data_IF_061235342964
#
_entry.id   IF_061235342964
#
_cell.length_a   1.000
_cell.length_b   1.000
_cell.length_c   1.000
_cell.angle_alpha   90.00
_cell.angle_beta   90.00
_cell.angle_gamma   90.00
#
_symmetry.space_group_name_H-M   'P 1'
#
loop_
_entity.id
_entity.type
_entity.pdbx_description
1 polymer ?
#
# COMPACT_ATOMS: atom_id res chain seq x y z
N UNK A 1 -70.70 -59.99 55.20
CA UNK A 1 -69.55 -59.41 55.47
C UNK A 1 -68.71 -59.32 54.86
N UNK A 2 -67.56 -58.28 54.12
CA UNK A 2 -67.99 -57.09 53.82
C UNK A 2 -67.32 -56.07 53.02
N UNK A 3 -67.52 -55.27 52.55
CA UNK A 3 -66.74 -54.67 51.23
C UNK A 3 -65.13 -54.19 51.21
N UNK A 4 -64.25 -54.41 50.48
CA UNK A 4 -63.39 -53.06 49.76
C UNK A 4 -62.71 -53.13 49.04
N UNK A 5 -62.62 -52.45 48.29
CA UNK A 5 -61.50 -51.40 46.95
C UNK A 5 -60.16 -52.14 46.29
N UNK A 6 -60.83 -51.27 45.16
CA UNK A 6 -59.76 -50.94 44.39
C UNK A 6 -58.21 -51.50 43.89
N UNK A 7 -57.86 -50.68 43.10
CA UNK A 7 -58.09 -50.59 41.70
C UNK A 7 -56.65 -50.77 40.71
N UNK A 8 -56.80 -51.17 39.36
CA UNK A 8 -56.27 -50.20 38.12
C UNK A 8 -54.53 -50.79 38.14
N UNK A 9 -54.42 -51.21 37.00
CA UNK A 9 -53.29 -51.07 36.19
C UNK A 9 -52.78 -50.16 35.91
N UNK A 10 -51.59 -50.05 35.15
CA UNK A 10 -50.84 -49.12 34.71
C UNK A 10 -49.36 -49.19 34.81
N UNK A 11 -49.01 -49.88 33.69
CA UNK A 11 -47.23 -49.64 33.34
C UNK A 11 -47.81 -50.21 31.62
N UNK A 12 -46.56 -49.45 30.98
CA UNK A 12 -46.18 -49.55 29.48
C UNK A 12 -46.55 -48.25 28.75
N UNK A 13 -45.56 -47.65 28.43
CA UNK A 13 -45.69 -46.60 27.66
C UNK A 13 -44.70 -44.96 28.71
N UNK A 14 -43.55 -45.04 28.11
CA UNK A 14 -43.28 -44.06 29.05
C UNK A 14 -41.19 -43.80 28.18
N UNK A 15 -41.61 -44.81 26.81
CA UNK A 15 -40.04 -44.44 25.89
C UNK A 15 -40.67 -44.08 24.54
N UNK A 16 -41.23 -43.70 24.42
CA UNK A 16 -41.64 -43.61 22.81
C UNK A 16 -42.05 -41.55 22.76
N UNK A 17 -42.09 -41.09 23.97
CA UNK A 17 -42.19 -39.71 23.89
C UNK A 17 -41.04 -38.27 23.65
N UNK A 18 -39.46 -39.37 24.18
CA UNK A 18 -38.56 -38.67 23.83
C UNK A 18 -37.92 -38.32 22.73
N UNK A 19 -38.07 -39.24 21.67
CA UNK A 19 -37.68 -38.98 20.51
C UNK A 19 -38.44 -38.04 19.09
N UNK A 20 -39.73 -37.38 20.33
CA UNK A 20 -40.03 -36.47 18.32
C UNK A 20 -40.23 -34.66 19.19
N UNK A 21 -39.42 -34.73 20.50
CA UNK A 21 -38.83 -33.38 20.97
C UNK A 21 -38.00 -32.88 20.80
N UNK A 22 -36.79 -33.79 20.46
CA UNK A 22 -35.78 -33.24 19.91
C UNK A 22 -35.76 -32.74 18.54
N UNK A 23 -36.25 -32.37 17.73
CA UNK A 23 -36.59 -32.46 16.62
C UNK A 23 -37.39 -30.91 16.35
N UNK A 24 -37.18 -30.12 17.32
CA UNK A 24 -37.86 -28.47 17.12
C UNK A 24 -36.86 -27.79 17.86
N UNK A 25 -36.24 -26.82 16.58
CA UNK A 25 -35.47 -25.16 17.19
C UNK A 25 -34.42 -25.82 17.34
N UNK A 26 -33.25 -26.36 16.37
CA UNK A 26 -32.36 -25.68 16.14
C UNK A 26 -32.23 -25.48 14.74
N UNK A 27 -33.25 -24.27 14.45
CA UNK A 27 -33.20 -23.80 13.62
C UNK A 27 -31.78 -22.94 13.37
N UNK A 28 -30.80 -23.50 13.03
CA UNK A 28 -29.46 -22.78 12.38
C UNK A 28 -29.96 -21.66 11.71
N UNK A 29 -29.76 -20.15 12.95
CA UNK A 29 -29.89 -18.93 12.36
C UNK A 29 -28.85 -18.91 11.29
N UNK A 30 -28.66 -19.15 10.29
CA UNK A 30 -27.71 -18.73 9.48
C UNK A 30 -27.43 -16.98 9.59
N UNK A 31 -26.81 -16.83 10.64
CA UNK A 31 -26.16 -15.48 10.08
C UNK A 31 -26.27 -15.09 9.09
N UNK A 32 -26.96 -14.35 8.00
CA UNK A 32 -26.79 -13.67 6.86
C UNK A 32 -25.57 -12.56 7.01
N UNK A 33 -24.91 -13.30 6.70
CA UNK A 33 -23.82 -12.23 7.09
C UNK A 33 -23.82 -11.30 6.05
N UNK A 34 -23.65 -10.13 6.87
CA UNK A 34 -24.06 -8.73 6.06
C UNK A 34 -23.08 -8.16 4.88
N UNK A 35 -23.67 -7.68 3.68
CA UNK A 35 -22.44 -8.09 3.02
C UNK A 35 -23.04 -6.75 1.72
N UNK A 36 -21.48 -5.97 1.28
CA UNK A 36 -21.71 -4.78 0.60
C UNK A 36 -21.72 -5.27 -0.95
N UNK A 37 -22.81 -5.33 -1.39
CA UNK A 37 -23.17 -5.77 -2.96
C UNK A 37 -24.51 -5.70 -3.48
N UNK A 38 -24.47 -5.38 -4.89
CA UNK A 38 -25.98 -5.00 -5.77
C UNK A 38 -27.31 -5.70 -4.69
N UNK A 39 -27.35 -6.83 -4.47
CA UNK A 39 -28.12 -8.08 -4.32
C UNK A 39 -28.27 -7.96 -2.24
N UNK A 40 -27.36 -6.81 -1.78
CA UNK A 40 -28.00 -6.45 -0.23
C UNK A 40 -28.54 -5.57 -0.17
N UNK A 41 -30.00 -5.72 0.63
CA UNK A 41 -31.26 -5.01 0.81
C UNK A 41 -30.87 -3.52 1.70
N UNK A 42 -29.69 -3.31 2.03
CA UNK A 42 -28.94 -2.10 2.61
C UNK A 42 -28.17 -0.90 1.46
N UNK A 43 -28.37 -1.88 0.23
CA UNK A 43 -27.68 -1.06 -0.95
C UNK A 43 -28.29 -0.86 -2.05
N UNK A 44 -27.82 0.82 -2.83
CA UNK A 44 -28.90 0.96 -3.79
C UNK A 44 -27.68 1.65 -5.14
N UNK A 45 -27.98 1.11 -5.50
CA UNK A 45 -26.84 1.06 -7.03
C UNK A 45 -28.02 2.55 -7.52
N UNK A 46 -26.92 4.08 -7.64
CA UNK A 46 -27.59 5.23 -8.10
C UNK A 46 -26.26 5.51 -9.05
N UNK A 47 -26.72 5.54 -10.48
CA UNK A 47 -25.97 5.50 -10.97
C UNK A 47 -24.49 4.72 -11.55
N UNK A 48 -23.67 5.23 -11.32
CA UNK A 48 -21.82 4.47 -10.80
C UNK A 48 -22.03 4.65 -9.78
N UNK A 49 -22.61 4.48 -7.99
CA UNK A 49 -21.95 4.78 -7.07
C UNK A 49 -23.15 3.58 -6.66
N UNK A 50 -21.89 2.38 -5.62
CA UNK A 50 -23.17 1.81 -5.09
C UNK A 50 -23.32 2.04 -3.22
N UNK A 51 -24.46 2.83 -3.09
CA UNK A 51 -24.85 3.38 -1.76
C UNK A 51 -25.33 2.29 -1.33
N UNK A 52 -24.89 2.07 -0.14
CA UNK A 52 -25.05 0.99 1.32
C UNK A 52 -24.92 1.69 3.08
N UNK A 53 -26.19 1.98 3.00
CA UNK A 53 -26.80 2.41 4.55
C UNK A 53 -27.32 1.59 5.32
N UNK A 54 -26.97 1.27 6.24
CA UNK A 54 -27.51 -0.01 7.13
C UNK A 54 -28.25 1.02 8.73
N UNK A 55 -28.93 2.39 8.38
CA UNK A 55 -29.47 2.91 9.15
C UNK A 55 -29.25 3.11 10.95
N UNK A 56 -28.95 1.80 11.16
CA UNK A 56 -28.38 2.28 12.54
C UNK A 56 -26.85 1.27 12.75
N UNK A 57 -25.75 1.48 13.28
CA UNK A 57 -24.85 0.81 13.52
C UNK A 57 -24.89 -0.36 13.89
N UNK A 58 -24.33 -1.43 12.55
CA UNK A 58 -25.04 -2.88 12.72
C UNK A 58 -24.14 -3.85 13.81
N UNK A 59 -24.71 -4.38 14.02
CA UNK A 59 -24.19 -5.54 15.16
C UNK A 59 -23.09 -6.44 14.71
N UNK A 60 -23.07 -6.90 13.27
CA UNK A 60 -22.37 -7.78 12.93
C UNK A 60 -21.44 -7.18 11.84
N UNK A 61 -20.08 -7.86 11.58
CA UNK A 61 -19.52 -7.47 10.62
C UNK A 61 -19.65 -7.45 9.08
N UNK A 62 -20.11 -6.25 8.51
CA UNK A 62 -19.55 -6.25 7.49
C UNK A 62 -18.71 -6.35 6.49
N UNK A 63 -18.88 -7.53 5.45
CA UNK A 63 -18.19 -7.81 4.44
C UNK A 63 -18.37 -7.76 2.67
N UNK A 64 -17.16 -6.87 2.05
CA UNK A 64 -17.26 -6.28 0.62
C UNK A 64 -17.44 -8.05 0.01
N UNK A 65 -18.38 -8.10 -1.19
CA UNK A 65 -18.44 -8.95 -2.08
C UNK A 65 -17.53 -8.41 -3.12
N UNK A 66 -17.03 -10.01 -3.62
CA UNK A 66 -16.02 -10.27 -4.42
C UNK A 66 -16.62 -9.90 -5.92
N UNK A 67 -17.91 -9.63 -6.07
CA UNK A 67 -18.16 -10.10 -7.67
C UNK A 67 -17.93 -8.16 -8.01
N UNK A 68 -17.99 -7.55 -6.91
CA UNK A 68 -17.34 -5.47 -7.14
C UNK A 68 -16.12 -5.69 -7.84
N UNK A 69 -15.41 -6.56 -8.10
CA UNK A 69 -14.02 -6.50 -8.94
C UNK A 69 -14.06 -6.82 -10.19
N UNK A 70 -15.11 -6.98 -10.85
CA UNK A 70 -15.06 -7.72 -12.24
C UNK A 70 -15.90 -7.29 -13.13
N UNK A 71 -16.10 -5.75 -13.79
CA UNK A 71 -16.50 -5.49 -15.17
C UNK A 71 -18.01 -4.97 -14.68
N UNK A 72 -18.65 -4.21 -13.59
CA UNK A 72 -19.55 -3.82 -13.26
C UNK A 72 -19.61 -2.42 -12.94
N UNK A 73 -20.42 -1.21 -13.56
CA UNK A 73 -20.30 -0.25 -13.72
C UNK A 73 -20.25 0.58 -12.04
N UNK A 74 -19.81 0.17 -11.11
CA UNK A 74 -19.67 0.72 -9.78
C UNK A 74 -18.02 1.68 -10.05
N UNK A 75 -18.15 2.63 -9.86
CA UNK A 75 -16.95 3.32 -9.62
C UNK A 75 -16.61 3.81 -8.61
N UNK A 76 -17.90 3.80 -7.57
CA UNK A 76 -17.03 4.00 -6.49
C UNK A 76 -18.39 3.65 -5.02
N UNK A 77 -18.22 3.43 -4.38
CA UNK A 77 -19.48 2.79 -3.06
C UNK A 77 -19.07 3.05 -2.02
N UNK A 78 -19.81 3.60 -1.18
CA UNK A 78 -20.13 4.55 -0.13
C UNK A 78 -20.63 3.74 0.83
N UNK A 79 -20.08 3.81 1.87
CA UNK A 79 -20.83 2.85 2.94
C UNK A 79 -21.31 3.46 4.49
N UNK A 80 -22.30 3.31 5.26
CA UNK A 80 -22.47 4.51 5.91
C UNK A 80 -22.90 3.33 7.00
N UNK A 81 -22.67 3.66 8.55
CA UNK A 81 -23.36 3.51 9.70
C UNK A 81 -23.46 1.94 10.08
N UNK A 82 -21.98 1.64 9.57
CA UNK A 82 -21.56 -0.12 9.69
C UNK A 82 -20.40 0.09 11.25
N UNK A 83 -20.32 -0.94 11.99
CA UNK A 83 -20.01 -1.22 13.21
C UNK A 83 -18.93 -1.87 12.82
N UNK A 84 -18.52 -2.39 11.64
CA UNK A 84 -16.84 -3.08 11.65
C UNK A 84 -17.20 -3.67 9.82
N UNK A 85 -16.39 -2.77 8.95
CA UNK A 85 -16.21 -3.36 7.43
C UNK A 85 -14.80 -3.81 7.57
N UNK A 86 -14.83 -5.08 7.00
CA UNK A 86 -13.72 -5.75 6.10
C UNK A 86 -13.91 -5.34 4.77
N UNK A 87 -12.19 -4.91 4.42
CA UNK A 87 -11.67 -4.58 3.06
C UNK A 87 -10.94 -5.05 3.01
N UNK A 88 -10.84 -5.71 1.17
CA UNK A 88 -9.68 -6.05 0.92
C UNK A 88 -8.38 -4.96 1.20
N UNK A 89 -7.09 -5.66 0.42
CA UNK A 89 -5.93 -4.31 0.62
C UNK A 89 -6.24 -4.64 -1.01
N UNK A 90 -6.51 -4.79 -1.37
CA UNK A 90 -6.56 -5.11 -3.16
C UNK A 90 -7.90 -4.71 -4.00
N UNK A 91 -8.30 -3.46 -3.68
CA UNK A 91 -9.59 -2.86 -4.03
C UNK A 91 -9.75 -1.75 -5.20
N UNK A 92 -10.02 -2.55 -6.44
CA UNK A 92 -10.20 -1.24 -7.35
C UNK A 92 -10.84 -0.47 -7.46
N UNK A 93 -12.16 -0.12 -6.65
CA UNK A 93 -12.94 1.30 -7.45
C UNK A 93 -12.96 2.09 -5.80
N UNK A 94 -13.05 3.42 -6.12
CA UNK A 94 -12.96 4.34 -4.85
C UNK A 94 -14.45 4.14 -3.85
N UNK A 95 -13.70 4.67 -2.72
CA UNK A 95 -14.47 4.52 -1.62
C UNK A 95 -15.02 5.48 -0.28
N UNK A 96 -16.39 5.78 -0.06
CA UNK A 96 -16.69 6.69 0.99
C UNK A 96 -17.56 5.94 1.90
N UNK A 97 -16.66 6.51 3.15
CA UNK A 97 -16.84 5.50 3.78
C UNK A 97 -16.96 6.54 5.64
N UNK A 98 -18.24 6.69 6.23
CA UNK A 98 -18.98 7.94 7.02
C UNK A 98 -19.45 6.94 8.06
N UNK A 99 -18.72 7.32 8.87
CA UNK A 99 -19.41 6.48 10.39
C UNK A 99 -19.32 5.02 10.55
N UNK A 100 -18.15 4.76 9.95
CA UNK A 100 -17.96 3.04 10.11
C UNK A 100 -16.93 3.01 11.68
N UNK A 101 -17.51 1.91 12.48
CA UNK A 101 -16.89 2.55 13.85
C UNK A 101 -15.38 1.70 13.55
N UNK A 102 -15.15 0.35 12.94
CA UNK A 102 -14.23 -0.11 12.90
C UNK A 102 -13.65 -0.76 11.09
N UNK A 103 -12.83 0.00 10.30
CA UNK A 103 -12.81 -0.82 8.95
C UNK A 103 -11.14 -1.60 9.30
N UNK A 104 -11.30 -3.03 8.99
CA UNK A 104 -10.50 -3.58 8.95
C UNK A 104 -10.26 -3.89 7.28
N UNK A 105 -8.60 -3.27 6.85
CA UNK A 105 -7.96 -3.81 5.52
C UNK A 105 -7.40 -5.21 5.83
N UNK A 106 -7.47 -6.46 5.08
CA UNK A 106 -6.99 -7.69 5.16
C UNK A 106 -6.27 -7.98 3.80
N UNK A 107 -5.34 -8.54 4.27
CA UNK A 107 -4.36 -8.97 2.91
C UNK A 107 -4.89 -9.74 1.90
N UNK A 108 -5.20 -8.85 0.91
CA UNK A 108 -5.32 -9.68 -0.18
C UNK A 108 -5.17 -11.55 -0.49
N UNK A 109 -5.75 -12.23 -1.05
CA UNK A 109 -5.22 -13.23 -1.04
C UNK A 109 -4.78 -13.61 -2.52
N UNK A 110 -3.67 -14.79 -2.63
CA UNK A 110 -2.83 -15.03 -4.16
C UNK A 110 -3.40 -15.04 -5.16
N UNK A 111 -3.52 -13.74 -5.93
CA UNK A 111 -4.36 -13.37 -7.00
C UNK A 111 -4.77 -11.93 -6.84
N UNK A 112 -4.21 -10.97 -6.44
CA UNK A 112 -4.84 -9.56 -6.55
C UNK A 112 -4.43 -8.75 -8.27
N UNK A 113 -5.64 -8.76 -8.69
CA UNK A 113 -5.73 -8.31 -10.20
C UNK A 113 -4.67 -6.71 -9.74
N UNK A 114 -4.15 -6.53 -11.16
CA UNK A 114 -3.70 -5.29 -11.34
C UNK A 114 -4.96 -4.31 -11.87
N UNK A 115 -5.60 -3.42 -10.53
CA UNK A 115 -6.47 -2.63 -11.10
C UNK A 115 -5.60 -1.21 -12.28
N UNK A 116 -6.56 -1.37 -13.00
CA UNK A 116 -5.96 -0.59 -14.42
C UNK A 116 -6.75 0.87 -13.83
N UNK A 117 -7.17 0.91 -12.68
CA UNK A 117 -7.97 2.71 -11.84
C UNK A 117 -6.57 3.58 -11.89
N UNK A 118 -6.15 4.70 -12.15
CA UNK A 118 -5.32 5.34 -12.45
C UNK A 118 -5.14 5.89 -10.93
N UNK A 119 -6.41 6.56 -10.92
CA UNK A 119 -6.13 7.57 -9.33
C UNK A 119 -7.50 6.63 -8.88
N UNK A 120 -7.03 6.14 -7.25
CA UNK A 120 -7.98 5.05 -6.63
C UNK A 120 -8.14 6.12 -5.60
N UNK A 121 -9.23 6.37 -4.73
CA UNK A 121 -9.60 7.65 -3.80
C UNK A 121 -9.88 6.62 -2.57
N UNK A 122 -9.92 7.19 -1.46
CA UNK A 122 -10.62 6.83 -0.36
C UNK A 122 -10.80 8.14 0.63
N UNK A 123 -12.38 8.31 1.05
CA UNK A 123 -12.59 9.39 1.78
C UNK A 123 -13.12 8.35 2.92
N UNK A 124 -12.62 8.71 4.20
CA UNK A 124 -13.25 8.36 5.47
C UNK A 124 -13.23 9.20 6.31
N UNK A 125 -15.07 9.31 7.18
CA UNK A 125 -15.42 10.28 7.89
C UNK A 125 -15.86 9.58 9.16
N UNK A 126 -15.50 10.00 10.39
CA UNK A 126 -15.75 9.73 11.40
C UNK A 126 -15.36 8.10 11.73
N UNK A 127 -14.25 7.78 11.42
CA UNK A 127 -14.27 5.90 11.45
C UNK A 127 -12.77 5.78 12.23
N UNK A 128 -12.99 4.53 12.34
CA UNK A 128 -11.09 3.70 12.59
C UNK A 128 -10.38 2.80 11.39
N UNK A 129 -9.31 2.93 11.13
CA UNK A 129 -8.56 2.37 10.01
C UNK A 129 -7.71 1.58 10.86
N UNK A 130 -7.72 0.89 10.70
CA UNK A 130 -5.98 -0.35 11.17
C UNK A 130 -4.91 0.44 10.22
N UNK A 131 -5.05 0.18 8.60
CA UNK A 131 -4.31 0.90 7.75
C UNK A 131 -5.21 1.25 6.82
N UNK A 132 -4.48 1.27 5.19
CA UNK A 132 -4.80 2.14 4.65
C UNK A 132 -5.11 0.69 2.92
N UNK A 133 -5.59 0.63 2.14
CA UNK A 133 -5.08 -0.38 1.67
C UNK A 133 -3.98 0.07 0.62
N UNK A 134 -3.40 -0.63 -0.46
CA UNK A 134 -2.28 -0.57 -0.64
C UNK A 134 -2.08 0.19 -2.20
N UNK A 135 -3.36 0.44 -2.83
CA UNK A 135 -3.52 0.61 -4.25
C UNK A 135 -3.76 2.23 -4.23
N UNK A 136 -4.38 3.12 -2.89
CA UNK A 136 -5.00 3.92 -3.01
C UNK A 136 -3.68 4.49 -3.22
N UNK A 137 -4.26 6.26 -4.02
CA UNK A 137 -3.43 7.52 -3.96
C UNK A 137 -3.87 8.71 -3.77
N UNK A 138 -5.17 8.68 -3.67
CA UNK A 138 -5.94 9.48 -2.85
C UNK A 138 -6.57 9.70 -1.26
N UNK A 139 -6.12 10.06 -0.74
CA UNK A 139 -6.85 10.12 1.29
C UNK A 139 -7.19 10.97 1.39
N UNK A 140 -8.38 11.04 1.64
CA UNK A 140 -9.42 12.18 2.60
C UNK A 140 -9.71 11.29 4.16
N UNK A 141 -9.33 11.87 5.16
CA UNK A 141 -9.69 11.38 6.49
C UNK A 141 -10.11 12.84 7.41
N UNK A 142 -11.01 12.69 8.34
CA UNK A 142 -12.32 13.76 8.84
C UNK A 142 -12.77 12.99 10.17
N UNK A 143 -12.17 13.87 11.31
CA UNK A 143 -13.00 12.91 12.28
C UNK A 143 -12.28 11.51 12.56
N UNK A 144 -11.33 11.20 11.96
CA UNK A 144 -11.06 9.69 12.11
C UNK A 144 -9.82 9.35 12.77
N UNK A 145 -9.30 8.24 13.04
CA UNK A 145 -7.93 7.68 13.48
C UNK A 145 -7.54 6.64 12.42
N UNK A 146 -6.63 6.27 12.27
CA UNK A 146 -5.41 5.27 11.77
C UNK A 146 -4.68 5.04 12.84
N UNK A 147 -4.57 3.47 12.70
CA UNK A 147 -3.42 3.12 13.59
C UNK A 147 -2.11 2.53 12.66
N UNK A 148 -2.36 2.66 11.51
CA UNK A 148 -0.69 2.63 10.67
C UNK A 148 -1.11 3.35 9.25
N UNK A 149 -0.78 4.60 8.70
CA UNK A 149 -0.14 4.91 7.47
C UNK A 149 1.11 4.00 6.95
N UNK A 150 0.41 3.34 6.79
CA UNK A 150 2.09 2.89 6.09
C UNK A 150 1.44 2.61 4.09
N UNK A 151 2.34 3.02 3.63
CA UNK A 151 1.95 2.89 2.20
C UNK A 151 3.08 2.51 0.99
N UNK A 152 3.00 1.87 -0.24
CA UNK A 152 3.95 1.66 -1.20
C UNK A 152 3.93 2.05 -1.80
N UNK A 153 2.46 2.86 -2.62
CA UNK A 153 2.08 3.54 -3.59
C UNK A 153 2.59 4.68 -3.35
N UNK A 154 2.86 5.35 -4.33
CA UNK A 154 2.77 7.17 -5.04
C UNK A 154 1.39 8.34 -4.85
N UNK A 155 2.00 8.03 -3.48
CA UNK A 155 0.49 9.35 -2.82
C UNK A 155 0.39 10.92 -3.74
N UNK A 156 -0.48 10.73 -4.40
CA UNK A 156 -0.73 11.90 -5.49
C UNK A 156 -1.77 13.16 -4.45
N UNK A 157 -2.70 12.46 -3.52
CA UNK A 157 -3.42 13.67 -2.56
C UNK A 157 -3.78 13.11 -1.01
N UNK A 158 -2.90 13.61 -0.20
CA UNK A 158 -3.44 13.22 0.89
C UNK A 158 -3.98 14.78 1.52
N UNK A 159 -5.02 14.45 2.72
CA UNK A 159 -6.07 15.70 3.25
C UNK A 159 -6.44 14.88 4.84
N UNK A 160 -5.86 15.36 5.70
CA UNK A 160 -5.61 14.47 7.31
C UNK A 160 -6.18 16.05 7.86
N UNK A 161 -7.86 16.39 8.09
CA UNK A 161 -8.50 16.78 9.58
C UNK A 161 -9.19 16.29 10.42
N UNK A 162 -8.71 17.19 11.67
CA UNK A 162 -9.49 16.72 13.21
C UNK A 162 -9.17 15.36 12.98
N UNK A 163 -8.08 15.02 12.86
CA UNK A 163 -7.59 13.07 12.50
C UNK A 163 -6.46 12.99 13.56
N UNK A 164 -6.43 11.19 13.99
CA UNK A 164 -5.58 10.81 14.72
C UNK A 164 -4.91 10.11 13.72
N UNK A 165 -3.17 9.55 14.12
CA UNK A 165 -2.24 8.80 13.36
C UNK A 165 -1.31 8.83 13.77
N UNK A 166 -1.68 7.13 14.40
CA UNK A 166 -0.28 6.28 15.38
C UNK A 166 1.32 6.34 14.90
N UNK A 167 1.10 6.12 13.42
CA UNK A 167 2.17 5.57 12.76
C UNK A 167 2.41 6.21 11.04
N UNK A 168 2.94 7.41 11.04
CA UNK A 168 3.13 7.53 9.46
C UNK A 168 4.34 6.95 8.74
N UNK A 169 4.28 6.44 7.44
CA UNK A 169 5.37 6.28 6.46
C UNK A 169 4.85 6.41 5.37
N UNK A 170 5.12 7.29 4.65
CA UNK A 170 5.54 7.11 3.17
C UNK A 170 6.83 6.02 2.76
N UNK A 171 6.60 5.28 1.89
CA UNK A 171 8.02 4.58 1.58
C UNK A 171 8.68 5.38 0.47
N UNK A 172 7.36 6.46 -0.83
CA UNK A 172 7.50 6.81 -1.41
C UNK A 172 7.57 8.78 -1.44
N UNK A 173 8.44 9.35 -2.46
CA UNK A 173 8.56 10.78 -1.79
C UNK A 173 7.04 11.31 -2.50
N UNK A 174 6.56 12.28 -1.87
CA UNK A 174 5.52 13.25 -2.91
C UNK A 174 6.41 14.00 -3.74
N UNK A 175 5.80 13.33 -4.88
CA UNK A 175 6.60 14.30 -6.18
C UNK A 175 5.82 15.04 -6.96
N UNK A 176 6.19 15.34 -8.26
CA UNK A 176 5.71 16.64 -8.96
C UNK A 176 4.42 16.25 -8.48
N UNK A 177 3.29 17.25 -8.80
CA UNK A 177 1.88 17.61 -8.87
C UNK A 177 1.24 16.96 -7.46
N UNK A 178 1.65 16.22 -6.40
CA UNK A 178 1.22 15.69 -5.00
C UNK A 178 1.15 16.77 -4.05
N UNK A 179 0.29 16.14 -3.19
CA UNK A 179 -0.07 17.41 -2.18
C UNK A 179 -0.21 16.68 -0.93
N UNK A 180 0.30 17.08 0.58
CA UNK A 180 -0.32 16.71 1.58
C UNK A 180 -0.30 17.58 3.01
N UNK A 181 -1.99 17.52 3.47
CA UNK A 181 -2.55 18.67 4.13
C UNK A 181 -2.62 17.99 5.42
N UNK A 182 -2.17 18.46 6.05
CA UNK A 182 -2.78 18.35 7.96
C UNK A 182 -3.45 18.93 8.45
N UNK A 183 -4.05 19.12 9.27
CA UNK A 183 -5.08 20.29 9.69
C UNK A 183 -5.73 19.51 10.83
N UNK A 184 -5.38 20.36 12.00
CA UNK A 184 -5.67 19.50 13.53
C UNK A 184 -5.86 18.28 14.10
N UNK A 185 -4.69 18.01 13.68
CA UNK A 185 -4.28 16.11 13.35
C UNK A 185 -3.23 16.18 14.66
N UNK A 186 -3.58 15.08 15.14
CA UNK A 186 -2.31 14.11 15.66
C UNK A 186 -1.47 13.07 15.08
N UNK A 187 -0.36 13.07 15.45
CA UNK A 187 0.71 12.10 15.05
C UNK A 187 1.63 11.35 16.14
N UNK A 188 1.49 10.11 16.59
CA UNK A 188 2.30 9.97 17.28
C UNK A 188 3.59 9.53 16.79
N UNK A 189 3.72 8.65 15.57
CA UNK A 189 4.99 8.70 15.50
C UNK A 189 5.08 9.12 13.64
N UNK A 190 6.00 9.92 13.51
CA UNK A 190 6.70 10.35 11.93
C UNK A 190 7.66 9.39 11.68
N UNK A 191 7.38 8.25 10.96
CA UNK A 191 8.68 7.38 10.26
C UNK A 191 9.15 8.16 9.35
N UNK A 192 8.53 8.34 8.22
CA UNK A 192 9.03 9.08 6.94
C UNK A 192 8.19 9.43 5.97
N UNK A 193 8.23 10.73 5.39
CA UNK A 193 7.32 11.45 5.12
C UNK A 193 8.69 12.04 3.80
N UNK A 194 8.89 12.08 2.81
CA UNK A 194 9.83 13.19 2.18
C UNK A 194 9.02 13.47 1.00
N UNK A 195 9.16 14.79 1.01
CA UNK A 195 8.65 15.87 0.24
C UNK A 195 9.55 16.20 -0.78
N UNK A 196 9.28 15.87 -2.47
CA UNK A 196 10.37 16.26 -3.94
C UNK A 196 9.71 16.81 -4.60
N UNK A 197 10.48 17.27 -5.72
CA UNK A 197 10.10 17.72 -7.32
C UNK A 197 8.62 18.16 -7.21
N UNK A 198 8.92 19.70 -6.50
CA UNK A 198 7.84 20.78 -6.33
C UNK A 198 6.18 20.26 -6.09
N UNK A 199 6.27 19.21 -4.91
CA UNK A 199 5.39 18.61 -4.26
C UNK A 199 5.29 19.52 -3.27
N UNK A 200 3.94 19.76 -2.43
CA UNK A 200 3.27 20.42 -1.35
C UNK A 200 3.02 20.00 -0.23
N UNK A 201 3.67 20.35 0.97
CA UNK A 201 3.09 19.62 2.40
C UNK A 201 2.24 21.29 3.22
N UNK A 202 1.86 20.83 4.00
CA UNK A 202 0.76 21.87 4.87
C UNK A 202 0.52 21.21 5.95
N UNK A 203 1.08 21.71 7.67
CA UNK A 203 0.75 20.86 8.39
C UNK A 203 0.03 22.36 9.47
N UNK A 204 -1.22 22.49 9.31
CA UNK A 204 -1.30 23.46 10.50
C UNK A 204 -2.20 22.55 11.25
N UNK A 205 -1.91 23.75 12.83
CA UNK A 205 -2.48 23.14 13.89
C UNK A 205 -2.09 21.48 14.07
N UNK A 206 -0.83 21.02 13.98
CA UNK A 206 -0.87 19.57 14.12
C UNK A 206 0.44 18.67 15.02
N UNK A 207 0.26 18.24 15.89
CA UNK A 207 1.07 17.90 16.93
C UNK A 207 1.59 16.71 16.38
N UNK A 208 3.09 16.60 16.66
CA UNK A 208 3.55 15.45 16.22
C UNK A 208 4.48 15.02 17.91
N UNK A 209 4.49 13.76 18.51
CA UNK A 209 4.88 13.44 19.36
C UNK A 209 6.07 12.82 19.16
N UNK A 210 6.60 11.77 18.37
CA UNK A 210 7.65 11.64 18.12
C UNK A 210 7.78 11.42 16.46
N UNK A 211 9.53 12.27 16.25
CA UNK A 211 9.74 12.31 14.68
C UNK A 211 10.84 11.59 14.74
N UNK A 212 11.04 10.30 13.92
CA UNK A 212 12.02 9.94 13.65
C UNK A 212 13.48 9.85 13.20
N UNK A 213 14.11 9.71 13.17
CA UNK A 213 15.07 10.01 12.48
C UNK A 213 15.01 9.70 10.79
N UNK A 214 15.41 10.95 10.06
CA UNK A 214 15.43 10.75 8.52
C UNK A 214 13.71 10.92 8.89
N UNK A 215 12.57 11.34 9.56
CA UNK A 215 11.29 11.58 9.86
C UNK A 215 10.57 12.34 8.63
N UNK A 216 11.29 13.44 8.54
CA UNK A 216 10.86 13.96 7.55
C UNK A 216 12.50 14.93 6.59
N UNK A 217 11.61 14.70 5.28
CA UNK A 217 12.87 15.06 4.28
C UNK A 217 12.64 15.98 3.31
N UNK A 218 13.05 16.87 2.70
CA UNK A 218 12.82 18.22 1.51
C UNK A 218 13.53 18.18 0.95
N UNK A 219 13.12 17.76 -0.29
CA UNK A 219 13.94 17.95 -1.31
C UNK A 219 13.46 18.36 -2.49
N UNK A 220 13.25 19.86 -2.66
CA UNK A 220 12.67 20.22 -3.81
C UNK A 220 11.35 20.60 -4.22
N UNK A 221 10.58 20.33 -2.94
CA UNK A 221 9.39 20.71 -2.99
C UNK A 221 8.97 22.00 -1.74
N UNK A 222 7.39 22.26 -1.59
CA UNK A 222 7.69 23.32 -0.41
C UNK A 222 6.93 22.92 0.00
N UNK A 223 7.40 23.24 1.68
CA UNK A 223 6.14 22.96 2.77
C UNK A 223 6.11 24.22 4.17
N UNK A 224 4.88 24.20 4.50
CA UNK A 224 4.55 25.21 5.70
C UNK A 224 4.54 24.12 6.85
N UNK A 225 4.53 24.70 7.87
CA UNK A 225 4.36 24.81 9.10
C UNK A 225 3.78 25.43 9.88
N UNK A 226 2.21 25.10 10.38
CA UNK A 226 1.51 26.94 11.00
C UNK A 226 1.07 26.32 12.34
N UNK A 227 1.25 26.57 13.38
CA UNK A 227 0.60 26.65 14.49
C UNK A 227 0.95 25.26 14.96
N UNK A 228 2.04 24.74 14.75
CA UNK A 228 2.56 23.31 14.93
C UNK A 228 3.48 22.89 16.08
N UNK A 229 3.31 21.65 16.92
CA UNK A 229 4.50 21.10 17.66
C UNK A 229 4.98 20.00 17.32
N UNK A 230 6.00 19.75 17.70
CA UNK A 230 6.84 18.55 17.94
C UNK A 230 7.28 18.20 19.26
N UNK A 231 6.80 17.41 20.14
CA UNK A 231 7.43 16.48 21.42
C UNK A 231 8.73 16.28 21.85
N UNK A 232 9.22 15.49 20.43
CA UNK A 232 10.54 14.33 20.81
C UNK A 232 10.86 14.48 19.23
N UNK A 233 11.88 14.91 18.96
CA UNK A 233 13.19 14.72 17.58
C UNK A 233 14.08 13.85 17.93
N UNK A 234 14.43 12.56 17.41
CA UNK A 234 15.18 11.89 17.39
C UNK A 234 16.79 12.61 16.65
N UNK A 235 17.87 12.04 16.54
CA UNK A 235 19.05 12.33 15.41
C UNK A 235 18.65 13.04 13.96
N UNK A 236 18.81 13.63 13.05
CA UNK A 236 18.79 14.14 12.33
C UNK A 236 17.08 13.81 11.43
N UNK A 237 16.41 14.19 12.03
CA UNK A 237 14.74 13.94 12.32
C UNK A 237 13.97 15.07 10.81
N UNK A 238 14.76 16.46 10.81
CA UNK A 238 14.22 17.18 9.73
C UNK A 238 15.03 17.29 9.15
N UNK A 239 15.31 16.88 7.37
CA UNK A 239 17.00 17.11 6.35
C UNK A 239 15.40 17.83 5.83
N UNK A 240 16.76 19.12 5.24
CA UNK A 240 16.67 19.89 4.61
C UNK A 240 17.17 19.71 3.25
N UNK A 241 17.27 19.85 2.21
CA UNK A 241 17.88 19.51 0.65
C UNK A 241 17.63 20.96 0.26
N UNK A 242 18.50 20.84 -0.94
CA UNK A 242 18.61 21.69 -1.89
C UNK A 242 17.19 22.41 -3.30
N UNK A 243 16.88 23.21 -3.09
CA UNK A 243 15.67 24.04 -3.56
C UNK A 243 14.13 23.67 -3.02
N UNK A 244 14.60 23.00 -1.63
CA UNK A 244 13.44 23.09 -0.67
C UNK A 244 13.01 24.48 -0.17
N UNK A 245 11.51 24.53 0.08
CA UNK A 245 11.24 25.70 0.69
C UNK A 245 10.67 24.96 2.13
N UNK A 246 10.71 25.66 3.50
CA UNK A 246 10.61 25.38 4.44
C UNK A 246 9.98 26.75 5.32
N UNK A 247 8.71 27.02 5.38
CA UNK A 247 8.14 28.09 5.94
C UNK A 247 7.66 27.85 7.35
N UNK A 248 8.14 28.32 8.30
CA UNK A 248 7.25 27.76 9.98
C UNK A 248 7.16 29.19 10.50
N UNK A 249 5.89 29.05 11.09
CA UNK A 249 5.07 29.94 11.63
C UNK A 249 4.38 30.01 13.18
N UNK A 250 4.97 30.09 13.88
CA UNK A 250 3.81 30.20 15.45
C UNK A 250 4.08 28.80 15.89
N UNK A 251 5.40 28.42 15.70
CA UNK A 251 6.22 26.76 16.37
C UNK A 251 6.33 27.04 17.57
N UNK A 252 5.85 26.07 18.12
CA UNK A 252 6.33 25.41 19.63
C UNK A 252 7.14 24.39 20.04
N UNK A 253 8.29 24.48 20.66
CA UNK A 253 9.07 22.59 20.61
C UNK A 253 10.66 23.49 20.02
N UNK A 254 11.46 22.56 20.30
CA UNK A 254 12.76 22.82 19.59
C UNK A 254 12.65 22.18 18.20
N UNK A 255 13.10 22.60 17.30
CA UNK A 255 13.22 21.97 15.82
C UNK A 255 14.88 21.50 15.73
N UNK A 256 14.93 20.19 15.48
CA UNK A 256 16.22 20.05 15.01
C UNK A 256 16.79 19.79 13.32
N UNK A 257 17.25 20.56 12.75
CA UNK A 257 17.02 20.78 11.11
C UNK A 257 18.53 20.70 10.99
N UNK A 258 18.96 19.50 10.00
CA UNK A 258 20.53 18.85 9.71
C UNK A 258 20.09 19.45 8.18
N UNK A 259 20.91 19.86 7.20
CA UNK A 259 21.15 20.29 6.11
C UNK A 259 21.86 18.80 5.07
N UNK A 260 20.95 18.62 4.12
CA UNK A 260 21.32 17.47 3.29
C UNK A 260 22.51 18.44 2.20
N UNK A 261 23.94 17.86 2.48
CA UNK A 261 24.92 17.81 1.74
C UNK A 261 24.85 17.15 0.70
N UNK A 262 25.27 17.45 -0.89
CA UNK A 262 25.38 16.95 -1.79
C UNK A 262 27.03 15.81 -1.61
N UNK A 263 27.14 15.54 -0.34
CA UNK A 263 28.48 14.73 -0.38
C UNK A 263 27.15 13.75 0.29
N UNK A 264 26.61 13.76 0.69
CA UNK A 264 25.22 12.79 1.44
C UNK A 264 23.92 11.93 0.25
N UNK A 265 24.31 12.42 -1.05
CA UNK A 265 23.27 12.06 -2.00
C UNK A 265 23.80 10.84 -2.63
N UNK A 266 25.12 10.09 -2.67
CA UNK A 266 25.37 8.52 -3.05
C UNK A 266 26.34 7.79 -2.14
N UNK A 267 26.01 6.81 -1.43
CA UNK A 267 26.86 5.90 -1.47
C UNK A 267 26.68 4.53 -2.02
N UNK A 268 25.55 4.27 -2.75
CA UNK A 268 25.32 2.76 -2.88
C UNK A 268 25.29 2.71 -4.11
N UNK A 269 24.71 3.16 -5.20
CA UNK A 269 24.38 2.85 -6.65
C UNK A 269 25.36 3.48 -8.07
N UNK A 270 26.10 4.14 -7.77
CA UNK A 270 27.22 5.04 -8.60
C UNK A 270 28.77 3.70 -8.40
N UNK A 271 28.83 3.22 -7.78
CA UNK A 271 30.01 2.25 -7.33
C UNK A 271 29.65 0.73 -8.00
N UNK A 272 28.31 0.15 -8.24
CA UNK A 272 27.92 -1.01 -8.88
C UNK A 272 28.24 -0.68 -10.36
N UNK A 273 27.57 0.38 -10.77
CA UNK A 273 27.57 0.58 -12.00
C UNK A 273 29.22 0.94 -12.96
N UNK A 274 29.89 1.35 -12.12
CA UNK A 274 31.55 1.66 -12.40
C UNK A 274 32.25 0.50 -12.44
N UNK A 275 31.85 -0.19 -11.49
CA UNK A 275 32.52 -1.71 -11.60
C UNK A 275 32.03 -2.80 -12.75
N UNK A 276 30.39 -2.47 -12.80
CA UNK A 276 30.40 -3.08 -13.83
C UNK A 276 30.77 -2.88 -15.08
N UNK A 277 30.88 -1.70 -15.18
CA UNK A 277 31.12 -0.87 -16.60
C UNK A 277 32.43 -1.27 -16.90
N UNK A 278 33.09 -1.47 -16.06
CA UNK A 278 35.02 -1.28 -16.51
C UNK A 278 35.00 -2.98 -16.29
N UNK A 279 34.41 -3.68 -15.55
CA UNK A 279 34.46 -5.32 -16.00
C UNK A 279 34.13 -5.53 -17.52
N UNK A 280 32.99 -5.18 -17.93
CA UNK A 280 32.19 -5.35 -19.34
C UNK A 280 33.31 -4.48 -20.30
N UNK A 281 33.76 -3.71 -20.23
CA UNK A 281 34.93 -3.19 -20.78
C UNK A 281 36.25 -3.77 -21.49
N UNK A 282 36.91 -4.50 -20.00
CA UNK A 282 37.90 -5.14 -19.71
C UNK A 282 37.52 -6.38 -20.10
N UNK A 283 36.83 -7.46 -20.49
CA UNK A 283 36.42 -8.85 -21.19
C UNK A 283 36.11 -8.31 -22.64
N UNK A 284 35.65 -7.26 -23.01
CA UNK A 284 35.37 -6.63 -24.19
C UNK A 284 36.70 -6.28 -24.68
N UNK A 285 37.52 -6.04 -24.16
CA UNK A 285 39.42 -5.43 -24.73
C UNK A 285 39.66 -7.16 -24.73
N UNK A 286 39.77 -7.83 -23.96
CA UNK A 286 40.32 -8.63 -23.67
C UNK A 286 39.98 -9.77 -24.91
N UNK A 287 38.66 -10.07 -25.36
CA UNK A 287 38.37 -10.47 -26.20
C UNK A 287 38.42 -9.77 -27.67
N UNK A 288 38.60 -8.61 -28.10
CA UNK A 288 39.38 -7.98 -28.98
C UNK A 288 40.62 -8.36 -29.12
N UNK A 289 41.47 -8.48 -28.07
CA UNK A 289 43.14 -8.79 -28.05
C UNK A 289 43.23 -10.44 -28.42
N UNK A 290 42.18 -11.57 -28.10
CA UNK A 290 42.11 -12.59 -28.21
C UNK A 290 42.30 -12.89 -30.04
N UNK A 291 40.62 -12.23 -30.41
CA UNK A 291 40.23 -12.40 -31.81
C UNK A 291 41.99 -11.69 -32.53
N UNK A 292 42.17 -10.70 -32.03
CA UNK A 292 43.36 -9.77 -33.38
C UNK A 292 44.64 -10.90 -33.19
N UNK A 293 45.22 -11.41 -31.34
CA UNK A 293 46.07 -12.39 -31.87
C UNK A 293 46.29 -13.32 -32.45
N UNK A 294 44.63 -14.55 -32.98
CA UNK A 294 43.92 -14.94 -33.34
C UNK A 294 43.84 -14.77 -34.89
N UNK A 295 43.68 -13.89 -35.48
CA UNK A 295 43.56 -13.64 -36.88
C UNK A 295 44.99 -13.15 -37.48
N UNK A 296 45.91 -12.23 -36.58
CA UNK A 296 47.45 -12.00 -36.84
C UNK A 296 48.02 -13.49 -37.43
N UNK A 297 47.87 -14.80 -36.50
CA UNK A 297 48.62 -15.94 -36.41
C UNK A 297 48.14 -16.61 -37.78
N UNK A 298 46.99 -16.83 -37.74
CA UNK A 298 45.84 -17.26 -39.20
C UNK A 298 46.98 -16.80 -40.21
N UNK A 299 46.58 -14.99 -40.29
CA UNK A 299 47.45 -14.50 -41.69
C UNK A 299 48.96 -15.12 -41.82
N UNK A 300 49.98 -15.31 -40.61
CA UNK A 300 51.07 -16.01 -40.61
C UNK A 300 51.03 -17.26 -41.13
N UNK A 301 50.33 -18.24 -41.07
CA UNK A 301 50.21 -19.48 -41.23
C UNK A 301 50.02 -19.63 -42.67
N UNK A 302 49.18 -18.54 -43.61
CA UNK A 302 48.24 -18.78 -45.21
C UNK A 302 49.72 -18.08 -45.26
N UNK A 303 50.51 -17.44 -45.15
CA UNK A 303 51.73 -16.77 -45.52
C UNK A 303 52.88 -17.20 -45.65
N UNK A 304 52.89 -18.73 -45.21
CA UNK A 304 53.96 -19.96 -45.30
C UNK A 304 53.68 -20.21 -46.20
N UNK A 305 52.16 -20.77 -46.06
CA UNK A 305 51.43 -21.90 -46.96
C UNK A 305 51.96 -21.75 -48.71
N UNK A 306 51.67 -20.12 -48.88
CA UNK A 306 52.52 -19.46 -50.15
C UNK A 306 53.69 -19.68 -50.40
N UNK A 307 54.79 -18.77 -49.24
CA UNK A 307 55.95 -19.29 -49.95
C UNK A 307 56.45 -20.79 -50.35
N UNK A 308 55.68 -21.94 -49.90
CA UNK A 308 56.07 -23.14 -50.61
C UNK A 308 55.74 -23.63 -51.86
N UNK A 309 54.59 -22.66 -52.36
CA UNK A 309 53.92 -23.39 -53.66
C UNK A 309 54.91 -22.96 -55.12
N UNK A 310 55.66 -21.58 -54.55
CA UNK A 310 56.15 -20.73 -55.48
C UNK A 310 57.67 -21.60 -55.95
N UNK A 311 58.35 -22.44 -55.00
CA UNK A 311 59.52 -23.26 -55.59
C UNK A 311 59.28 -24.24 -56.41
N UNK A 312 58.03 -24.92 -56.52
CA UNK A 312 57.93 -26.02 -57.45
C UNK A 312 56.91 -25.84 -58.68
N UNK A 313 56.87 -24.54 -58.96
CA UNK A 313 56.38 -24.10 -60.28
C UNK A 313 57.22 -23.21 -61.29
N UNK A 314 58.59 -23.46 -61.41
CA UNK A 314 59.84 -22.86 -62.25
C UNK A 314 61.06 -23.95 -61.95
N UNK A 315 61.11 -25.16 -62.00
CA UNK A 315 61.41 -26.08 -62.17
C UNK A 315 61.43 -26.59 -63.44
N UNK A 316 60.63 -26.02 -63.98
CA UNK A 316 60.11 -27.04 -65.74
C UNK A 316 60.42 -25.55 -66.60
N UNK A 317 61.30 -25.43 -67.12
CA UNK A 317 61.24 -24.91 -68.75
C UNK A 317 62.54 -24.54 -68.33
N UNK A 318 63.71 -25.65 -69.12
CA UNK A 318 64.83 -25.36 -69.93
C UNK A 318 64.80 -26.06 -71.13
N UNK A 319 65.48 -25.10 -72.01
CA UNK A 319 66.31 -25.69 -73.47
C UNK A 319 65.86 -24.33 -74.49
#
# INVERSE_FOLDING_TARGET
MGRQWRAWACGWSWVVVWALVGLASHAYLIEDDLRVGLDSSHCELKETILHCDYKQVTQQEVKLEELLTDGQAVQQVAVFNARKLRLSDAVCVNFLLENVSEVVVVAAGEGSSDCQAAELELSVSSSTLNRLPAQVRSVQLRDSSVTSFTTTSSITRLTIINSVIKILLLSQPLSAGSSASFTSTAIDTLQKLEVAAGATLTMVHTTIDVVASRGLILRGGNTEIKSSSATTMLHDSVLVGQAATLTIENHSGQLRVAVLTLADQHPCYLKDFFFWGFITSLVVLVVVCVVWVYLWHRRRKQARIFTSRRYFHTATDGS
#
